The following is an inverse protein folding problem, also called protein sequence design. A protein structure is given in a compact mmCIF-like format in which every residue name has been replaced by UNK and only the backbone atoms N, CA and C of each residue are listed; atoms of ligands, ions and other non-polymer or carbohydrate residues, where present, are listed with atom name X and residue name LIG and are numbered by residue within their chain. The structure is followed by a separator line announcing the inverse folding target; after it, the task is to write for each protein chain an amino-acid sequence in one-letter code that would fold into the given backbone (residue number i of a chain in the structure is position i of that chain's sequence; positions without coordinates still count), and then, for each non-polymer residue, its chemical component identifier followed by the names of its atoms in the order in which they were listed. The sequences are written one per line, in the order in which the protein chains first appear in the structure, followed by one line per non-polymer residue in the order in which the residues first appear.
data_IF_140207535589
#
_entry.id   IF_140207535589
#
_cell.length_a   1.000
_cell.length_b   1.000
_cell.length_c   1.000
_cell.angle_alpha   90.00
_cell.angle_beta   90.00
_cell.angle_gamma   90.00
#
_symmetry.space_group_name_H-M   'P 1'
#
loop_
_entity.id
_entity.type
_entity.pdbx_description
1 polymer ?
#
# COMPACT_ATOMS: atom_id res chain seq x y z
N UNK A 1 -36.45 21.57 -14.49
CA UNK A 1 -36.66 20.73 -14.91
C UNK A 1 -36.03 19.87 -15.61
N UNK A 2 -35.50 19.19 -14.90
CA UNK A 2 -35.07 17.77 -13.98
C UNK A 2 -33.61 17.58 -13.71
N UNK A 3 -33.54 16.93 -12.33
CA UNK A 3 -32.26 16.24 -11.85
C UNK A 3 -32.15 14.62 -12.66
N UNK A 4 -31.37 14.13 -13.26
CA UNK A 4 -31.11 12.97 -13.33
C UNK A 4 -29.98 12.25 -12.11
N UNK A 5 -29.79 12.59 -10.89
CA UNK A 5 -28.67 11.69 -10.45
C UNK A 5 -28.63 10.17 -10.91
N UNK A 6 -27.43 9.16 -11.19
CA UNK A 6 -27.63 8.24 -10.92
C UNK A 6 -26.39 7.82 -10.28
N UNK A 7 -26.59 8.22 -9.10
CA UNK A 7 -25.76 7.46 -8.05
C UNK A 7 -25.57 6.08 -8.18
N UNK A 8 -24.87 4.94 -9.03
CA UNK A 8 -24.44 3.63 -8.60
C UNK A 8 -23.43 3.97 -7.94
N UNK A 9 -23.41 4.07 -6.37
CA UNK A 9 -22.82 4.28 -5.59
C UNK A 9 -22.16 2.87 -5.03
N UNK A 10 -21.61 1.89 -6.27
CA UNK A 10 -20.50 1.33 -5.87
C UNK A 10 -19.62 1.46 -5.30
N UNK A 11 -19.38 1.30 -3.39
CA UNK A 11 -18.41 1.47 -2.18
C UNK A 11 -17.47 0.89 -3.40
N UNK A 12 -16.45 0.98 -3.59
CA UNK A 12 -15.14 0.54 -4.12
C UNK A 12 -14.92 -0.71 -2.71
N UNK A 13 -15.28 -1.99 -3.41
CA UNK A 13 -15.11 -3.08 -2.61
C UNK A 13 -13.70 -2.54 -1.86
N UNK A 14 -14.23 -3.01 -0.75
CA UNK A 14 -12.59 -2.94 0.12
C UNK A 14 -11.63 -4.03 -0.35
N UNK A 15 -10.61 -3.16 -0.65
CA UNK A 15 -9.54 -4.81 -1.29
C UNK A 15 -9.38 -5.69 -0.76
N UNK A 16 -9.40 -7.01 -1.18
CA UNK A 16 -9.19 -8.08 -0.73
C UNK A 16 -7.77 -8.02 -0.15
N UNK A 17 -7.51 -8.98 0.64
CA UNK A 17 -6.62 -9.80 1.76
C UNK A 17 -5.84 -9.34 0.81
N UNK A 18 -4.76 -8.35 -0.13
CA UNK A 18 -3.54 -8.63 -0.89
C UNK A 18 -2.73 -9.80 -0.68
N UNK A 19 -2.61 -10.77 0.47
CA UNK A 19 -1.37 -11.04 0.75
C UNK A 19 -2.27 -13.04 0.84
N UNK A 20 -3.27 -13.03 0.58
CA UNK A 20 -4.16 -14.55 0.62
C UNK A 20 -3.18 -15.47 -0.42
N UNK A 21 -2.75 -14.96 -1.40
CA UNK A 21 -2.01 -15.25 -2.59
C UNK A 21 -0.70 -15.56 -2.21
N UNK A 22 0.12 -14.81 -1.44
CA UNK A 22 1.64 -14.94 -1.05
C UNK A 22 1.99 -16.02 -0.24
N UNK A 23 2.28 -16.89 -0.99
CA UNK A 23 2.89 -18.42 -0.70
C UNK A 23 4.13 -18.33 -0.02
N UNK A 24 5.04 -17.55 -0.40
CA UNK A 24 6.32 -17.62 -0.08
C UNK A 24 6.65 -17.16 1.40
N UNK A 25 7.60 -17.37 1.96
CA UNK A 25 8.36 -16.34 2.99
C UNK A 25 8.52 -14.55 2.43
N UNK A 26 9.00 -14.16 1.42
CA UNK A 26 9.67 -12.92 1.09
C UNK A 26 8.13 -12.67 -0.04
N UNK A 27 7.93 -11.13 -0.33
CA UNK A 27 7.16 -10.35 -1.09
C UNK A 27 7.23 -9.29 -0.83
N UNK A 28 7.02 -8.46 -1.90
CA UNK A 28 7.48 -7.14 -1.60
C UNK A 28 5.62 -6.61 -2.07
N UNK A 29 5.63 -5.23 -1.04
CA UNK A 29 4.40 -4.39 -1.04
C UNK A 29 4.34 -3.61 -1.32
N UNK A 30 3.26 -2.76 -1.79
CA UNK A 30 3.51 -1.00 -2.21
C UNK A 30 2.04 -0.66 -1.93
N UNK A 31 1.74 0.79 -1.11
CA UNK A 31 0.46 1.22 -0.81
C UNK A 31 0.04 2.07 -2.05
N UNK A 32 -1.14 2.74 -2.22
CA UNK A 32 -1.82 3.43 -3.41
C UNK A 32 -2.47 4.39 -2.97
N UNK A 33 -1.87 5.78 -3.01
CA UNK A 33 -3.43 6.81 -3.12
C UNK A 33 -4.71 6.46 -3.64
N UNK A 34 -5.91 5.96 -3.24
CA UNK A 34 -6.92 5.98 -4.30
C UNK A 34 -7.48 6.93 -5.15
N UNK A 35 -6.99 8.30 -4.58
CA UNK A 35 -7.77 10.06 -4.88
C UNK A 35 -6.67 10.26 -6.14
N UNK A 36 -5.38 9.76 -6.29
CA UNK A 36 -4.51 10.03 -7.71
C UNK A 36 -3.76 9.03 -8.47
N UNK A 37 -4.15 7.63 -7.79
CA UNK A 37 -3.73 6.38 -8.06
C UNK A 37 -2.23 6.14 -8.22
N UNK A 38 -1.54 7.20 -7.47
CA UNK A 38 -0.05 6.72 -7.10
C UNK A 38 0.36 6.25 -5.72
N UNK A 39 1.56 5.33 -6.08
CA UNK A 39 2.05 4.32 -5.28
C UNK A 39 2.92 5.79 -4.30
N UNK A 40 2.58 5.78 -3.09
CA UNK A 40 2.52 6.43 -1.56
C UNK A 40 3.52 5.90 -0.87
N UNK A 41 3.93 4.24 -1.20
CA UNK A 41 4.58 3.60 -0.30
C UNK A 41 5.35 1.89 -0.80
N UNK A 42 6.55 1.73 -0.93
CA UNK A 42 7.12 0.55 -1.22
C UNK A 42 7.71 -0.33 -0.29
N UNK A 43 7.25 -1.45 0.31
CA UNK A 43 7.91 -1.96 1.75
C UNK A 43 8.11 -3.55 1.04
N UNK A 44 9.26 -4.22 1.72
CA UNK A 44 8.81 -5.89 1.79
C UNK A 44 8.69 -6.55 2.90
N UNK A 45 8.33 -7.14 2.69
CA UNK A 45 8.15 -8.40 4.37
C UNK A 45 8.23 -10.15 4.45
N UNK A 46 8.99 -10.21 5.50
CA UNK A 46 9.18 -11.72 5.91
C UNK A 46 7.77 -12.63 6.25
N UNK A 47 7.76 -13.93 5.88
CA UNK A 47 6.70 -14.67 6.35
C UNK A 47 4.85 -13.71 6.84
N UNK A 48 4.88 -13.90 8.20
CA UNK A 48 3.43 -12.84 8.47
C UNK A 48 3.94 -11.22 8.90
N UNK A 49 5.27 -10.72 8.42
CA UNK A 49 4.98 -9.24 8.65
C UNK A 49 4.32 -8.69 8.63
N UNK A 50 4.22 -8.75 7.06
CA UNK A 50 2.74 -7.79 6.71
C UNK A 50 1.74 -7.43 7.19
N UNK A 51 1.31 -9.08 7.72
CA UNK A 51 -0.34 -9.22 8.78
C UNK A 51 -0.26 -8.75 9.96
N UNK A 52 0.75 -8.55 10.22
CA UNK A 52 1.37 -7.73 11.95
C UNK A 52 0.43 -6.06 11.75
N UNK A 53 0.74 -5.65 10.29
CA UNK A 53 0.31 -4.01 10.16
C UNK A 53 -1.07 -4.23 9.74
N UNK A 54 -1.78 -5.50 9.31
CA UNK A 54 -2.97 -5.21 9.00
C UNK A 54 -4.10 -5.89 9.97
N UNK A 55 -5.21 -5.33 10.67
CA UNK A 55 -6.05 -6.02 11.72
C UNK A 55 -7.43 -6.87 10.47
N UNK A 56 -6.67 -8.15 10.14
CA UNK A 56 -7.38 -9.18 9.58
C UNK A 56 -8.83 -9.76 10.21
N UNK A 57 -9.13 -9.45 11.70
CA UNK A 57 -10.07 -9.56 12.77
C UNK A 57 -11.17 -8.77 12.43
N UNK A 58 -10.87 -8.22 11.83
CA UNK A 58 -12.50 -6.46 11.39
C UNK A 58 -12.71 -6.82 10.41
N UNK A 59 -13.81 -7.09 10.19
CA UNK A 59 -14.54 -6.83 8.54
C UNK A 59 -13.96 -5.96 7.88
N UNK A 60 -13.51 -4.91 8.63
CA UNK A 60 -12.99 -3.22 7.97
C UNK A 60 -11.15 -3.73 7.94
N UNK A 61 -10.61 -3.68 6.77
CA UNK A 61 -9.12 -3.99 6.61
C UNK A 61 -8.15 -2.67 6.38
N UNK A 62 -8.01 -2.60 7.65
CA UNK A 62 -7.16 -1.25 7.67
C UNK A 62 -5.66 -1.47 8.07
N UNK A 63 -4.64 -0.47 7.40
CA UNK A 63 -3.33 -0.37 7.82
C UNK A 63 -3.34 0.55 9.27
N UNK A 64 -2.63 -0.20 10.37
CA UNK A 64 -2.14 -0.23 11.40
C UNK A 64 -1.11 1.00 11.62
N UNK A 65 -0.65 2.24 12.10
CA UNK A 65 -0.05 2.96 12.12
C UNK A 65 1.60 2.67 11.82
N UNK A 66 2.28 3.08 11.54
CA UNK A 66 3.21 2.61 10.86
C UNK A 66 4.50 3.31 12.05
N UNK A 67 5.62 3.32 12.25
CA UNK A 67 6.56 4.07 12.80
C UNK A 67 7.05 5.12 11.57
N UNK A 68 6.83 5.18 10.49
CA UNK A 68 6.65 6.26 9.66
C UNK A 68 5.27 7.53 9.72
N UNK A 69 6.06 8.82 10.69
CA UNK A 69 5.03 9.45 10.59
C UNK A 69 4.37 10.29 9.20
N UNK A 70 5.12 10.23 8.06
CA UNK A 70 4.83 10.65 7.27
C UNK A 70 3.80 9.98 6.32
N UNK A 71 4.32 8.77 6.25
CA UNK A 71 3.53 7.75 5.99
C UNK A 71 1.92 7.99 6.81
N UNK A 72 1.98 8.02 7.90
CA UNK A 72 0.61 7.43 8.79
C UNK A 72 -0.14 9.01 8.37
N UNK A 73 0.36 10.40 8.39
CA UNK A 73 -0.20 11.57 8.34
C UNK A 73 -1.01 11.36 6.73
N UNK A 74 -0.38 11.03 5.63
CA UNK A 74 -0.77 10.41 3.88
C UNK A 74 -1.91 10.20 4.53
N UNK A 75 -1.94 8.66 4.98
CA UNK A 75 -2.99 7.33 5.62
C UNK A 75 -4.36 8.31 5.91
N UNK A 76 -3.80 8.96 6.78
CA UNK A 76 -4.52 9.67 7.78
C UNK A 76 -5.66 10.71 7.09
N UNK A 77 -5.11 11.74 6.12
CA UNK A 77 -5.61 12.41 4.80
C UNK A 77 -6.30 11.62 4.10
N UNK A 78 -6.00 10.48 3.67
CA UNK A 78 -6.57 9.48 2.45
C UNK A 78 -8.46 9.20 3.44
N UNK A 79 -7.97 8.85 4.84
CA UNK A 79 -8.83 8.56 5.28
C UNK A 79 -10.16 9.56 6.27
N UNK A 80 -9.76 10.98 5.90
CA UNK A 80 -10.56 12.02 6.08
C UNK A 80 -11.31 11.91 5.10
N UNK A 81 -10.73 11.55 3.90
CA UNK A 81 -11.78 11.55 2.43
C UNK A 81 -13.09 10.57 2.70
N UNK A 82 -13.13 9.86 3.63
CA UNK A 82 -13.34 8.23 3.64
C UNK A 82 -13.46 7.29 2.88
N UNK A 83 -11.60 7.63 2.06
CA UNK A 83 -11.23 6.36 1.24
C UNK A 83 -10.44 5.46 2.24
N UNK A 84 -9.59 4.30 2.14
CA UNK A 84 -8.91 3.46 2.67
C UNK A 84 -7.57 3.29 1.08
N UNK A 85 -6.20 3.58 1.47
CA UNK A 85 -5.24 3.02 0.81
C UNK A 85 -5.51 1.90 0.15
N UNK A 86 -5.16 1.82 -1.50
CA UNK A 86 -5.06 1.10 -2.23
C UNK A 86 -3.93 -0.18 -1.90
N UNK A 87 -3.63 -1.15 -1.93
CA UNK A 87 -2.60 -2.42 -0.82
C UNK A 87 -2.85 -3.37 -1.83
N UNK A 88 -1.25 -3.44 -2.57
CA UNK A 88 -0.49 -4.31 -3.61
C UNK A 88 0.59 -5.39 -2.89
N UNK A 89 0.64 -6.76 -3.21
CA UNK A 89 2.05 -7.36 -2.81
C UNK A 89 2.32 -8.29 -4.26
N UNK A 90 3.95 -8.58 -4.02
CA UNK A 90 3.65 -9.31 -4.80
C UNK A 90 4.69 -10.59 -4.53
N UNK A 91 4.16 -11.74 -4.46
CA UNK A 91 5.25 -12.83 -4.20
C UNK A 91 6.51 -13.16 -4.60
N UNK A 92 7.13 -12.97 -3.82
CA UNK A 92 8.72 -13.43 -3.92
C UNK A 92 9.30 -14.74 -3.78
N UNK A 93 8.55 -15.63 -3.17
CA UNK A 93 8.76 -16.90 -2.96
C UNK A 93 9.87 -17.17 -1.52
N UNK A 94 10.67 -17.47 -2.12
CA UNK A 94 11.74 -18.34 -1.45
C UNK A 94 13.38 -17.17 -1.62
N UNK A 95 12.73 -16.32 -3.06
CA UNK A 95 14.08 -15.38 -3.46
C UNK A 95 14.36 -14.25 -2.82
N UNK A 96 15.02 -13.64 -1.96
CA UNK A 96 15.29 -13.22 -0.83
C UNK A 96 15.99 -12.04 -1.93
N UNK A 97 16.59 -12.67 -2.71
CA UNK A 97 17.60 -11.62 -3.90
C UNK A 97 16.40 -10.70 -4.97
N UNK A 98 15.37 -11.38 -5.03
CA UNK A 98 14.28 -10.92 -6.00
C UNK A 98 13.49 -9.97 -5.01
N UNK A 99 13.23 -10.27 -3.94
CA UNK A 99 11.94 -9.40 -3.13
C UNK A 99 13.34 -8.40 -2.49
N UNK A 100 14.43 -8.17 -2.74
CA UNK A 100 15.32 -6.83 -2.40
C UNK A 100 15.76 -6.19 -3.70
N UNK A 101 15.55 -7.10 -4.99
CA UNK A 101 15.76 -5.89 -6.36
C UNK A 101 14.59 -5.19 -6.55
N UNK A 102 13.44 -6.22 -6.84
CA UNK A 102 12.15 -5.31 -6.78
C UNK A 102 11.54 -4.02 -6.07
N UNK A 103 11.82 -4.55 -4.52
CA UNK A 103 12.14 -3.13 -3.67
C UNK A 103 13.04 -1.88 -4.08
N UNK A 104 14.12 -1.99 -4.52
CA UNK A 104 14.95 -1.04 -4.72
C UNK A 104 14.40 -0.86 -6.41
N UNK A 105 13.50 -1.58 -7.25
CA UNK A 105 13.46 -1.05 -8.67
C UNK A 105 11.81 -0.18 -8.85
N UNK A 106 11.07 -0.48 -7.61
CA UNK A 106 10.24 0.14 -7.14
C UNK A 106 9.98 1.51 -6.94
N UNK A 107 11.58 1.35 -5.88
CA UNK A 107 11.55 2.63 -5.15
C UNK A 107 12.06 3.79 -6.25
N UNK A 108 13.11 3.28 -7.05
CA UNK A 108 13.75 4.08 -7.96
C UNK A 108 12.53 4.61 -9.18
N UNK A 109 11.27 3.17 -9.49
CA UNK A 109 10.22 3.78 -10.33
C UNK A 109 9.78 5.11 -10.33
N UNK A 110 9.10 5.19 -9.20
CA UNK A 110 8.00 6.02 -8.05
C UNK A 110 8.63 7.02 -8.25
N UNK A 111 9.95 7.38 -7.85
CA UNK A 111 10.70 8.12 -6.96
C UNK A 111 10.25 8.50 -6.02
N UNK A 112 11.25 9.24 -4.56
CA UNK A 112 11.04 9.78 -3.59
C UNK A 112 10.48 11.09 -3.10
N UNK A 113 9.49 11.62 -2.32
CA UNK A 113 8.56 12.77 -1.69
C UNK A 113 10.04 13.40 -1.53
N UNK A 114 10.49 13.02 -0.05
CA UNK A 114 11.57 13.42 0.68
C UNK A 114 13.54 14.23 -0.54
N UNK A 115 13.26 13.50 -2.12
CA UNK A 115 13.99 14.24 -2.35
C UNK A 115 13.81 14.94 -3.66
N UNK A 116 12.40 15.15 -3.56
CA UNK A 116 11.17 16.04 -4.64
C UNK A 116 11.45 15.24 -6.10
N UNK A 117 11.80 13.76 -6.15
CA UNK A 117 11.70 12.48 -7.08
C UNK A 117 10.82 11.91 -7.47
N UNK A 118 9.60 12.21 -6.48
CA UNK A 118 8.52 11.25 -6.83
C UNK A 118 7.58 10.90 -5.65
N UNK A 119 6.50 10.15 -5.19
CA UNK A 119 5.21 10.37 -4.45
C UNK A 119 5.92 9.58 -3.25
N UNK A 120 7.20 8.70 -3.36
CA UNK A 120 7.34 7.55 -2.15
C UNK A 120 7.53 8.22 -0.83
N UNK A 121 7.10 7.44 0.33
CA UNK A 121 7.29 7.93 1.92
C UNK A 121 8.65 7.42 2.11
N UNK A 122 8.69 6.36 1.21
CA UNK A 122 10.26 5.91 1.65
C UNK A 122 11.54 6.51 2.00
N UNK A 123 11.94 6.34 3.47
CA UNK A 123 13.06 6.91 3.76
C UNK A 123 14.30 6.62 3.62
N UNK A 124 14.24 5.65 2.94
CA UNK A 124 15.72 4.97 2.18
C UNK A 124 15.77 4.28 0.74
N UNK A 125 16.25 4.22 0.12
CA UNK A 125 16.44 3.14 -1.05
C UNK A 125 16.08 1.81 -1.28
N UNK A 126 15.52 1.48 -0.16
CA UNK A 126 15.51 -0.12 0.05
C UNK A 126 16.57 -0.94 0.64
N UNK A 127 16.45 -1.72 0.96
CA UNK A 127 17.51 -1.91 2.32
C UNK A 127 17.40 -3.45 3.19
#
# INVERSE_FOLDING_TARGET
MVRKKSSLGVKPAAPKCPFSYITGPFYVYWLVDPRTNDTIYVGRGRGRRARSYYNMASNEKYLLPSHNGQLNQWISEIRSTGMEVGIFAKDCFSNKKMMQKLEKDLIKQHGRFDKGTGTLANRNNGG
#
